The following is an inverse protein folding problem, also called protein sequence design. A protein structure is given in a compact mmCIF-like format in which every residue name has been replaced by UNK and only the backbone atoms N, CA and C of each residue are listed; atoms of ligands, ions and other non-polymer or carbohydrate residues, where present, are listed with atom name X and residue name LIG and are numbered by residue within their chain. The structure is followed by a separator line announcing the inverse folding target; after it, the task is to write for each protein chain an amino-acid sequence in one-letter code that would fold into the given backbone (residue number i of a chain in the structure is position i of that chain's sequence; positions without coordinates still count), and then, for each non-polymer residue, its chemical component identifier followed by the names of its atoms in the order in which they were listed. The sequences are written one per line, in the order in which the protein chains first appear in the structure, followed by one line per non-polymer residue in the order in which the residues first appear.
data_IF_690782635875
#
_entry.id   IF_690782635875
#
_cell.length_a   1.000
_cell.length_b   1.000
_cell.length_c   1.000
_cell.angle_alpha   90.00
_cell.angle_beta   90.00
_cell.angle_gamma   90.00
#
_symmetry.space_group_name_H-M   'P 1'
#
loop_
_entity.id
_entity.type
_entity.pdbx_description
1 polymer ?
#
# COMPACT_ATOMS: atom_id res chain seq x y z
N UNK A 1 -40.34 -5.55 -3.57
CA UNK A 1 -39.16 -6.76 -3.21
C UNK A 1 -37.58 -5.73 -4.29
N UNK A 2 -37.00 -5.73 -3.99
CA UNK A 2 -35.92 -4.87 -4.41
C UNK A 2 -34.51 -5.39 -3.57
N UNK A 3 -33.61 -6.38 -3.85
CA UNK A 3 -32.52 -6.17 -3.12
C UNK A 3 -31.67 -6.25 -4.30
N UNK A 4 -30.34 -5.65 -4.69
CA UNK A 4 -29.13 -6.03 -4.76
C UNK A 4 -28.32 -5.57 -6.02
N UNK A 5 -28.08 -3.84 -5.68
CA UNK A 5 -27.15 -2.72 -6.63
C UNK A 5 -26.20 -2.89 -5.49
N UNK A 6 -25.74 -4.01 -5.39
CA UNK A 6 -24.03 -3.59 -4.51
C UNK A 6 -22.71 -3.27 -4.82
N UNK A 7 -22.90 -1.85 -5.21
CA UNK A 7 -21.65 -0.99 -5.57
C UNK A 7 -20.33 -1.57 -4.94
N UNK A 8 -19.62 -2.49 -5.37
CA UNK A 8 -18.42 -2.60 -4.89
C UNK A 8 -17.18 -1.47 -4.59
N UNK A 9 -17.26 -0.43 -3.77
CA UNK A 9 -16.33 0.98 -4.26
C UNK A 9 -15.09 0.46 -3.89
N UNK A 10 -14.61 0.06 -4.14
CA UNK A 10 -12.93 -0.03 -4.21
C UNK A 10 -12.25 0.88 -3.27
N UNK A 11 -12.17 1.18 -1.87
CA UNK A 11 -11.45 1.88 -1.57
C UNK A 11 -9.99 1.71 -1.54
N UNK A 12 -9.05 1.79 -2.17
CA UNK A 12 -7.69 1.68 -2.30
C UNK A 12 -7.58 3.36 -1.22
N UNK A 13 -7.15 2.87 -0.24
CA UNK A 13 -6.17 3.63 0.95
C UNK A 13 -5.26 4.50 0.08
N UNK A 14 -4.67 5.30 -0.21
CA UNK A 14 -3.83 6.31 -0.64
C UNK A 14 -3.11 5.91 0.77
N UNK A 15 -1.98 4.96 0.45
CA UNK A 15 -0.61 4.81 1.48
C UNK A 15 -0.33 5.82 1.51
N UNK A 16 0.25 6.34 2.89
CA UNK A 16 1.03 7.44 3.11
C UNK A 16 2.43 7.30 2.35
N UNK A 17 2.95 8.20 1.36
CA UNK A 17 3.73 7.50 0.59
C UNK A 17 5.30 7.36 1.82
N UNK A 18 5.79 6.38 1.68
CA UNK A 18 6.79 6.25 2.69
C UNK A 18 7.72 7.00 2.10
N UNK A 19 8.71 8.19 2.84
CA UNK A 19 9.93 8.66 2.85
C UNK A 19 11.03 8.03 2.55
N UNK A 20 12.05 8.01 1.71
CA UNK A 20 13.18 7.07 1.79
C UNK A 20 14.25 8.00 2.58
N UNK A 21 14.82 8.04 3.71
CA UNK A 21 15.82 8.73 4.55
C UNK A 21 16.75 8.33 3.76
N UNK A 22 16.87 7.70 3.37
CA UNK A 22 18.52 6.81 2.80
C UNK A 22 18.91 8.06 1.71
N UNK A 23 17.75 8.47 0.57
CA UNK A 23 18.21 9.55 0.22
C UNK A 23 18.95 10.73 0.50
N UNK A 24 18.71 11.45 1.81
CA UNK A 24 19.57 12.36 2.58
C UNK A 24 20.53 12.23 2.82
N UNK A 25 21.27 10.26 1.94
CA UNK A 25 22.70 10.40 2.28
C UNK A 25 23.26 10.82 0.75
N UNK A 26 22.77 11.11 0.23
CA UNK A 26 23.58 12.01 -0.69
C UNK A 26 23.61 13.16 -1.14
N UNK A 27 24.54 14.07 -0.72
CA UNK A 27 25.21 15.34 -0.36
C UNK A 27 24.81 15.93 -1.39
N UNK A 28 24.10 15.68 -2.42
CA UNK A 28 23.21 17.18 -3.39
C UNK A 28 22.15 17.04 -2.90
N UNK A 29 21.52 16.13 -2.80
CA UNK A 29 19.86 16.07 -1.84
C UNK A 29 19.70 16.57 -0.40
N UNK A 30 20.96 16.12 -0.27
CA UNK A 30 20.79 16.89 1.35
C UNK A 30 21.03 18.55 1.37
N UNK A 31 21.86 19.34 0.30
CA UNK A 31 22.20 20.60 0.23
C UNK A 31 20.93 21.37 0.06
N UNK A 32 20.38 20.51 -1.11
CA UNK A 32 18.86 21.00 -1.82
C UNK A 32 17.84 21.22 -0.71
N UNK A 33 17.85 20.28 0.29
CA UNK A 33 17.21 20.02 1.39
C UNK A 33 16.98 21.64 2.03
N UNK A 34 18.31 21.02 2.62
CA UNK A 34 19.32 22.46 3.61
C UNK A 34 18.96 24.00 3.24
N UNK A 35 18.93 24.57 1.79
CA UNK A 35 18.61 25.39 1.11
C UNK A 35 17.39 25.90 0.75
N UNK A 36 16.76 24.77 0.77
CA UNK A 36 14.80 25.05 1.10
C UNK A 36 14.55 25.10 2.21
N UNK A 37 14.96 24.67 3.84
CA UNK A 37 14.74 24.48 4.79
C UNK A 37 15.40 26.07 5.41
N UNK A 38 16.70 26.51 5.03
CA UNK A 38 16.76 27.77 5.37
C UNK A 38 16.20 29.30 4.87
N UNK A 39 15.90 28.97 3.45
CA UNK A 39 14.31 29.86 2.89
C UNK A 39 13.68 29.85 3.51
N UNK A 40 13.17 28.59 4.56
CA UNK A 40 11.63 28.69 4.99
C UNK A 40 12.17 29.08 7.19
N UNK A 41 13.11 29.09 7.33
CA UNK A 41 13.08 29.82 8.17
C UNK A 41 12.84 31.80 9.00
N UNK A 42 13.25 32.27 7.69
CA UNK A 42 12.70 33.76 7.14
C UNK A 42 11.57 34.27 6.82
N UNK A 43 10.46 32.65 7.09
CA UNK A 43 9.21 33.33 6.99
C UNK A 43 8.20 33.61 7.87
N UNK A 44 8.25 34.40 8.30
CA UNK A 44 7.10 35.07 9.61
C UNK A 44 5.61 34.32 8.70
N UNK A 45 5.22 33.52 9.76
CA UNK A 45 3.38 33.55 9.35
C UNK A 45 3.11 32.28 9.88
N UNK A 46 1.44 32.40 10.03
CA UNK A 46 1.14 31.35 10.93
C UNK A 46 1.51 29.78 10.98
N UNK A 47 1.31 29.17 12.01
CA UNK A 47 2.05 27.89 12.50
C UNK A 47 0.98 27.00 10.89
N UNK A 48 -0.08 27.08 10.84
CA UNK A 48 -1.12 26.02 10.02
C UNK A 48 -0.26 26.73 8.31
N UNK A 49 0.32 27.55 8.32
CA UNK A 49 1.03 28.15 6.33
C UNK A 49 2.05 27.53 7.07
N UNK A 50 3.10 27.19 7.80
CA UNK A 50 4.53 27.04 8.39
C UNK A 50 4.45 25.55 7.72
N UNK A 51 3.13 24.80 8.56
CA UNK A 51 3.13 23.09 8.24
C UNK A 51 2.81 22.53 6.88
N UNK A 52 1.88 23.39 6.11
CA UNK A 52 1.37 22.99 5.17
C UNK A 52 2.71 23.65 4.23
N UNK A 53 3.09 24.80 4.16
CA UNK A 53 4.89 24.74 3.84
C UNK A 53 5.78 23.36 3.85
N UNK A 54 5.57 23.03 5.14
CA UNK A 54 6.67 22.26 5.30
C UNK A 54 6.51 20.79 4.47
N UNK A 55 4.87 20.24 4.76
CA UNK A 55 4.60 19.13 4.01
C UNK A 55 4.90 19.04 2.55
N UNK A 56 4.41 20.32 1.64
CA UNK A 56 4.74 20.61 0.02
C UNK A 56 6.31 20.40 -0.06
N UNK A 57 7.38 21.29 0.96
CA UNK A 57 8.77 21.25 0.47
C UNK A 57 9.38 19.70 0.94
N UNK A 58 8.84 18.71 1.93
CA UNK A 58 9.06 17.61 1.82
C UNK A 58 8.34 16.76 0.66
N UNK A 59 7.20 17.04 0.14
CA UNK A 59 7.11 16.25 -1.02
C UNK A 59 7.57 16.60 -2.20
N UNK A 60 8.13 17.89 -2.40
CA UNK A 60 8.94 18.26 -3.79
C UNK A 60 10.22 17.61 -3.83
N UNK A 61 11.20 17.83 -2.64
CA UNK A 61 12.26 16.62 -2.40
C UNK A 61 11.84 15.68 -2.13
N UNK A 62 12.71 15.22 -3.78
CA UNK A 62 11.50 13.51 -4.35
C UNK A 62 12.19 12.65 -3.00
N UNK A 63 12.06 12.50 -1.55
CA UNK A 63 12.45 11.64 -1.15
C UNK A 63 11.46 10.64 -1.25
N UNK A 64 10.11 10.51 -1.88
CA UNK A 64 9.84 9.02 -2.18
C UNK A 64 10.62 8.14 -2.28
N UNK A 65 10.68 6.84 -1.79
CA UNK A 65 11.56 5.57 -1.97
C UNK A 65 10.55 5.08 -3.32
N UNK A 66 11.27 4.33 -3.68
CA UNK A 66 11.47 3.72 -5.53
C UNK A 66 9.46 3.11 -5.20
N UNK A 67 8.58 2.77 -5.79
CA UNK A 67 7.65 2.57 -5.64
C UNK A 67 8.11 1.29 -6.16
N UNK A 68 8.03 -0.20 -4.88
CA UNK A 68 8.80 -1.11 -4.75
C UNK A 68 7.66 -2.07 -5.69
N UNK A 69 6.19 -1.54 -6.08
CA UNK A 69 5.39 -2.24 -7.08
C UNK A 69 5.52 -2.48 -8.78
N UNK A 70 6.59 -1.84 -8.71
CA UNK A 70 6.73 -1.53 -10.45
C UNK A 70 7.86 -2.63 -11.04
N UNK A 71 8.51 -3.31 -9.90
CA UNK A 71 9.82 -4.71 -10.08
C UNK A 71 9.37 -5.41 -11.56
N UNK A 72 7.78 -5.40 -11.85
CA UNK A 72 7.25 -6.55 -12.72
C UNK A 72 6.39 -5.46 -13.48
N UNK A 73 7.06 -4.46 -13.82
CA UNK A 73 5.94 -3.38 -15.13
C UNK A 73 6.60 -4.26 -16.63
N UNK A 74 5.28 -4.93 -17.06
CA UNK A 74 5.99 -5.45 -18.47
C UNK A 74 6.05 -4.55 -19.10
N UNK A 75 7.13 -4.99 -20.10
CA UNK A 75 7.09 -4.35 -21.55
C UNK A 75 5.53 -3.78 -21.92
N UNK A 76 5.03 -2.74 -22.25
CA UNK A 76 3.78 -2.59 -22.26
C UNK A 76 3.24 -2.77 -23.37
N UNK A 77 4.25 -2.96 -24.88
CA UNK A 77 4.50 -3.58 -26.41
C UNK A 77 3.92 -4.88 -26.32
N UNK A 78 4.33 -5.98 -25.33
CA UNK A 78 4.26 -7.57 -25.55
C UNK A 78 2.82 -7.51 -24.76
N UNK A 79 2.28 -7.24 -23.74
CA UNK A 79 0.85 -6.68 -23.51
C UNK A 79 -0.33 -6.63 -24.67
N UNK A 80 0.24 -5.33 -24.68
CA UNK A 80 -0.84 -4.51 -26.21
C UNK A 80 -0.78 -6.01 -27.16
N UNK A 81 0.41 -6.23 -27.80
CA UNK A 81 0.48 -7.65 -28.80
C UNK A 81 -0.81 -8.90 -28.54
N UNK A 82 -0.70 -9.35 -27.13
CA UNK A 82 -1.86 -10.26 -26.86
C UNK A 82 -3.06 -9.53 -26.40
N UNK A 83 -3.21 -8.36 -25.91
CA UNK A 83 -4.77 -7.91 -26.09
C UNK A 83 -5.34 -7.36 -27.43
N UNK A 84 -4.76 -7.27 -28.40
CA UNK A 84 -4.73 -7.42 -29.48
C UNK A 84 -5.40 -8.51 -30.68
N UNK A 85 -4.59 -9.58 -29.87
CA UNK A 85 -4.67 -10.76 -30.60
C UNK A 85 -6.43 -11.45 -29.74
N UNK A 86 -6.20 -11.33 -28.37
CA UNK A 86 -7.73 -11.44 -27.47
C UNK A 86 -8.75 -10.69 -28.06
N UNK A 87 -8.56 -9.73 -28.72
CA UNK A 87 -9.97 -8.73 -28.93
C UNK A 87 -10.75 -9.30 -30.03
N UNK A 88 -9.10 -10.04 -31.16
CA UNK A 88 -9.73 -10.37 -32.28
C UNK A 88 -10.46 -11.47 -32.28
N UNK A 89 -9.48 -12.43 -31.66
CA UNK A 89 -10.34 -13.77 -31.23
C UNK A 89 -11.50 -13.50 -30.91
N UNK A 90 -11.73 -13.11 -29.73
CA UNK A 90 -13.30 -12.48 -29.09
C UNK A 90 -14.46 -11.95 -30.10
N UNK A 91 -13.61 -11.39 -31.30
CA UNK A 91 -14.82 -10.34 -32.27
C UNK A 91 -15.24 -11.68 -33.21
N UNK A 92 -14.19 -12.63 -33.31
CA UNK A 92 -14.21 -14.04 -34.71
C UNK A 92 -13.12 -15.06 -33.70
N UNK A 93 -14.06 -15.69 -33.25
CA UNK A 93 -13.46 -16.76 -32.48
C UNK A 93 -13.15 -17.83 -33.72
N UNK A 94 -12.22 -17.87 -34.31
CA UNK A 94 -11.53 -19.06 -35.53
C UNK A 94 -10.54 -19.88 -34.86
N UNK A 95 -10.52 -20.89 -35.48
CA UNK A 95 -9.31 -21.94 -34.82
C UNK A 95 -7.63 -20.95 -35.28
N UNK A 96 -7.47 -20.30 -36.18
CA UNK A 96 -6.23 -18.91 -36.59
C UNK A 96 -6.41 -18.28 -35.52
N UNK A 97 -7.28 -17.56 -35.50
CA UNK A 97 -7.04 -16.26 -34.27
C UNK A 97 -7.37 -16.87 -33.03
N UNK A 98 -7.55 -17.93 -32.35
CA UNK A 98 -7.13 -18.91 -31.05
C UNK A 98 -5.60 -19.08 -31.32
N UNK A 99 -4.99 -19.55 -32.11
CA UNK A 99 -3.79 -19.95 -32.16
C UNK A 99 -3.01 -18.30 -31.98
N UNK A 100 -2.98 -17.61 -32.55
CA UNK A 100 -2.47 -16.19 -32.65
C UNK A 100 -2.34 -16.09 -31.05
N UNK A 101 -3.67 -15.64 -30.63
CA UNK A 101 -4.14 -15.67 -29.11
C UNK A 101 -2.74 -16.26 -28.59
N UNK A 102 -2.93 -17.54 -28.33
CA UNK A 102 -2.26 -18.66 -27.69
C UNK A 102 -0.73 -18.53 -27.87
N UNK A 103 -0.19 -18.32 -29.10
CA UNK A 103 0.88 -17.89 -29.43
C UNK A 103 1.54 -16.91 -28.16
N UNK A 104 0.64 -16.02 -28.29
CA UNK A 104 1.31 -14.50 -27.86
C UNK A 104 1.35 -14.34 -26.36
N UNK A 105 0.30 -15.16 -25.59
CA UNK A 105 -0.11 -15.61 -24.65
C UNK A 105 1.06 -16.32 -24.20
N UNK A 106 1.50 -17.61 -24.30
CA UNK A 106 2.97 -18.48 -23.98
C UNK A 106 3.99 -17.36 -24.39
N UNK A 107 4.28 -16.58 -25.39
CA UNK A 107 5.42 -15.77 -25.50
C UNK A 107 5.43 -15.12 -24.29
N UNK A 108 4.65 -13.71 -23.75
CA UNK A 108 4.47 -13.08 -22.74
C UNK A 108 4.53 -13.75 -21.64
N UNK A 109 3.67 -15.21 -21.37
CA UNK A 109 4.02 -15.78 -19.90
C UNK A 109 5.58 -16.56 -19.95
N UNK A 110 5.75 -16.64 -20.85
CA UNK A 110 7.82 -16.81 -20.77
C UNK A 110 8.48 -15.78 -20.36
N UNK A 111 7.89 -14.95 -20.97
CA UNK A 111 8.74 -13.73 -20.61
C UNK A 111 8.13 -12.63 -19.32
N UNK A 112 7.76 -13.24 -18.63
CA UNK A 112 6.98 -12.89 -17.24
C UNK A 112 7.66 -13.31 -16.43
N UNK A 113 8.27 -14.99 -17.09
CA UNK A 113 8.74 -15.71 -16.08
C UNK A 113 10.59 -15.72 -15.75
N UNK A 114 10.78 -15.59 -17.20
CA UNK A 114 12.23 -14.83 -17.48
C UNK A 114 12.57 -13.74 -16.57
N UNK A 115 11.63 -12.81 -16.66
CA UNK A 115 11.97 -11.23 -16.07
C UNK A 115 11.83 -11.64 -14.15
N UNK A 116 10.94 -12.18 -14.34
CA UNK A 116 10.86 -12.42 -12.49
C UNK A 116 11.85 -13.25 -12.25
N UNK A 117 12.08 -14.03 -12.45
CA UNK A 117 13.46 -14.95 -12.33
C UNK A 117 14.90 -14.13 -12.37
N UNK A 118 14.94 -13.14 -12.98
CA UNK A 118 16.28 -12.15 -13.51
C UNK A 118 15.80 -11.32 -11.83
N UNK A 119 14.75 -10.47 -11.91
CA UNK A 119 14.24 -9.80 -10.90
C UNK A 119 14.85 -10.21 -9.20
N UNK A 120 14.59 -11.64 -9.46
CA UNK A 120 15.00 -12.65 -8.20
C UNK A 120 16.00 -12.59 -7.74
N UNK A 121 16.88 -13.19 -8.94
CA UNK A 121 18.23 -13.37 -8.84
C UNK A 121 18.96 -12.14 -8.30
N UNK A 122 18.83 -11.04 -8.94
CA UNK A 122 19.62 -10.12 -8.50
C UNK A 122 19.17 -9.05 -7.65
N UNK A 123 17.73 -9.88 -6.82
CA UNK A 123 17.68 -9.57 -5.03
C UNK A 123 18.22 -10.38 -4.26
N UNK A 124 19.05 -11.43 -4.89
CA UNK A 124 19.92 -12.38 -3.88
C UNK A 124 20.89 -12.01 -3.87
N UNK A 125 21.53 -11.30 -4.86
CA UNK A 125 23.09 -10.60 -5.13
C UNK A 125 22.75 -9.30 -4.14
N UNK A 126 21.80 -8.99 -4.39
CA UNK A 126 22.02 -7.49 -3.38
C UNK A 126 21.78 -7.46 -1.95
N UNK A 127 21.36 -8.90 -1.77
CA UNK A 127 21.03 -9.32 -0.09
C UNK A 127 22.50 -9.79 0.08
N UNK A 128 23.32 -10.58 -0.67
CA UNK A 128 24.33 -11.27 -0.07
C UNK A 128 25.70 -9.91 -0.55
N UNK A 129 25.58 -9.28 -1.17
CA UNK A 129 26.28 -8.26 -1.08
C UNK A 129 26.02 -7.24 0.49
N UNK A 130 25.21 -7.06 0.95
CA UNK A 130 24.81 -6.68 2.49
C UNK A 130 25.45 -7.43 3.20
N UNK A 131 25.25 -8.70 3.01
CA UNK A 131 26.22 -9.59 4.07
C UNK A 131 27.63 -9.63 4.15
N UNK A 132 28.37 -9.03 2.78
CA UNK A 132 29.55 -9.01 2.66
C UNK A 132 29.86 -7.39 3.76
N UNK A 133 29.27 -6.50 3.23
CA UNK A 133 29.38 -4.95 3.58
C UNK A 133 28.79 -4.85 4.84
N UNK A 134 28.85 -6.23 5.74
CA UNK A 134 28.27 -6.48 7.46
C UNK A 134 27.24 -5.52 7.40
N UNK A 135 26.61 -5.53 6.56
CA UNK A 135 24.87 -4.76 7.33
C UNK A 135 23.78 -5.60 7.64
N UNK A 136 24.15 -6.34 8.61
CA UNK A 136 23.45 -7.00 9.18
C UNK A 136 21.82 -6.82 9.43
N UNK A 137 21.77 -5.81 9.59
CA UNK A 137 20.32 -5.38 10.13
C UNK A 137 19.77 -5.31 8.79
N UNK A 138 20.10 -4.48 7.52
CA UNK A 138 19.09 -4.47 6.70
C UNK A 138 19.93 -5.69 5.70
N UNK A 139 20.34 -6.46 5.98
CA UNK A 139 20.38 -8.09 5.83
C UNK A 139 19.51 -8.72 5.77
N UNK A 140 18.98 -8.95 7.51
CA UNK A 140 18.02 -9.38 7.70
C UNK A 140 16.44 -9.19 7.40
N UNK A 141 16.09 -7.19 7.57
CA UNK A 141 15.34 -6.91 6.93
C UNK A 141 14.67 -7.42 5.10
N UNK A 142 15.94 -7.55 4.52
CA UNK A 142 15.44 -7.73 3.15
C UNK A 142 15.28 -9.31 3.43
N UNK A 143 16.04 -10.02 3.79
CA UNK A 143 16.00 -11.46 3.86
C UNK A 143 14.05 -11.72 4.40
N UNK A 144 13.94 -11.21 5.44
CA UNK A 144 12.71 -10.90 6.33
C UNK A 144 11.57 -10.97 5.36
N UNK A 145 11.81 -9.64 4.27
CA UNK A 145 10.79 -9.41 3.43
C UNK A 145 10.42 -10.41 2.01
N UNK A 146 11.51 -10.62 1.83
CA UNK A 146 11.61 -11.83 0.57
C UNK A 146 10.75 -13.52 1.15
N UNK A 147 10.63 -13.60 2.14
CA UNK A 147 10.16 -14.33 2.96
C UNK A 147 8.91 -14.12 2.95
N UNK A 148 8.40 -13.21 3.55
CA UNK A 148 7.32 -12.77 3.57
C UNK A 148 6.66 -12.53 2.25
N UNK A 149 5.48 -13.36 1.82
CA UNK A 149 4.83 -13.38 0.84
C UNK A 149 3.66 -12.12 0.69
N UNK A 150 2.89 -12.36 -0.19
CA UNK A 150 1.56 -11.43 -0.05
C UNK A 150 0.86 -11.59 1.28
N UNK A 151 1.22 -10.20 2.19
CA UNK A 151 0.01 -10.47 3.44
C UNK A 151 -0.78 -9.91 2.69
N UNK A 152 -2.40 -10.22 2.98
CA UNK A 152 -3.35 -9.48 2.89
C UNK A 152 -3.48 -8.77 4.50
N UNK A 153 -3.28 -7.38 4.42
CA UNK A 153 -3.79 -6.56 5.24
C UNK A 153 -5.01 -6.23 5.56
N UNK A 154 -5.45 -7.20 6.55
CA UNK A 154 -7.19 -7.92 7.29
C UNK A 154 -7.60 -6.34 7.82
N UNK A 155 -7.97 -5.56 6.65
CA UNK A 155 -9.23 -4.66 7.59
C UNK A 155 -10.25 -4.87 7.52
N UNK A 156 -10.87 -6.15 7.51
CA UNK A 156 -12.41 -6.89 7.68
C UNK A 156 -12.20 -7.15 9.47
N UNK A 157 -13.43 -6.59 10.11
CA UNK A 157 -14.10 -6.74 11.44
C UNK A 157 -15.53 -6.77 10.99
N UNK A 158 -15.14 -8.30 11.66
CA UNK A 158 -17.18 -9.00 12.17
C UNK A 158 -17.29 -8.37 13.43
N UNK A 159 -19.01 -7.29 13.02
CA UNK A 159 -19.73 -6.80 13.90
C UNK A 159 -20.19 -8.22 14.65
N UNK A 160 -20.51 -8.16 15.95
CA UNK A 160 -21.39 -8.57 16.55
C UNK A 160 -22.70 -9.35 16.41
N UNK A 161 -23.02 -8.23 15.23
CA UNK A 161 -24.16 -8.94 14.52
C UNK A 161 -24.07 -9.50 13.47
N UNK A 162 -23.06 -10.36 13.33
CA UNK A 162 -22.10 -11.15 12.24
C UNK A 162 -21.57 -10.41 10.84
N UNK A 163 -22.06 -9.16 10.41
CA UNK A 163 -21.67 -8.55 9.26
C UNK A 163 -20.35 -8.23 9.45
N UNK A 164 -19.68 -7.98 8.32
CA UNK A 164 -18.32 -7.92 8.07
C UNK A 164 -18.07 -6.35 7.44
N UNK A 165 -17.60 -5.55 8.72
CA UNK A 165 -17.40 -4.46 8.33
C UNK A 165 -15.63 -3.85 7.55
N UNK A 166 -15.77 -3.80 6.24
CA UNK A 166 -14.87 -3.23 5.41
C UNK A 166 -14.40 -1.47 5.61
N UNK A 167 -15.55 -0.20 5.95
CA UNK A 167 -14.93 1.14 5.81
C UNK A 167 -14.24 1.12 7.37
N UNK A 168 -13.21 1.88 7.00
CA UNK A 168 -11.89 2.23 8.33
C UNK A 168 -12.58 3.25 9.36
N UNK A 169 -13.47 3.86 9.25
CA UNK A 169 -14.26 4.98 10.25
C UNK A 169 -14.68 3.82 10.98
N UNK A 170 -16.15 3.47 10.33
CA UNK A 170 -16.83 2.58 11.01
C UNK A 170 -16.22 1.12 11.66
N UNK A 171 -14.99 1.18 11.03
CA UNK A 171 -14.02 -0.13 11.72
C UNK A 171 -13.70 0.60 13.33
N UNK A 172 -12.56 1.84 13.30
CA UNK A 172 -12.62 2.38 14.43
C UNK A 172 -13.48 3.19 15.21
N UNK A 173 -15.12 3.44 14.96
CA UNK A 173 -15.44 3.65 16.29
C UNK A 173 -16.03 1.91 16.74
N UNK A 174 -15.96 1.10 15.86
CA UNK A 174 -16.31 -0.49 16.51
C UNK A 174 -15.02 -0.34 17.77
N UNK A 175 -14.11 -0.70 16.99
CA UNK A 175 -13.40 -0.45 18.11
C UNK A 175 -13.10 0.32 19.04
N UNK A 176 -13.48 1.39 19.41
CA UNK A 176 -13.52 2.39 20.76
C UNK A 176 -14.68 2.08 21.30
N UNK A 177 -15.53 1.83 20.58
CA UNK A 177 -16.72 0.86 21.43
C UNK A 177 -16.28 -0.39 22.25
N UNK A 178 -15.59 -1.19 21.78
CA UNK A 178 -15.10 -2.34 22.20
C UNK A 178 -14.41 -2.12 23.34
N UNK A 179 -13.33 -1.29 22.92
CA UNK A 179 -12.12 -1.05 24.05
C UNK A 179 -13.18 0.57 25.21
N UNK A 180 -14.18 1.12 24.98
CA UNK A 180 -14.55 1.57 25.53
C UNK A 180 -15.17 0.63 26.78
N UNK A 181 -15.91 -0.45 26.69
CA UNK A 181 -16.86 -1.56 27.49
C UNK A 181 -15.81 -1.96 27.92
N UNK A 182 -14.89 -2.15 27.68
CA UNK A 182 -14.06 -3.16 27.81
C UNK A 182 -12.83 -2.56 29.13
N UNK A 183 -12.60 -1.63 29.08
CA UNK A 183 -11.79 -0.47 30.01
C UNK A 183 -12.87 0.12 31.04
N UNK A 184 -13.34 0.31 30.93
CA UNK A 184 -14.50 0.97 31.51
C UNK A 184 -15.74 0.33 32.72
N UNK A 185 -15.52 -1.23 32.61
CA UNK A 185 -16.64 -1.93 32.90
C UNK A 185 -16.79 -1.29 34.66
N UNK A 186 -16.11 -1.17 35.25
CA UNK A 186 -16.60 -0.53 36.74
C UNK A 186 -17.34 0.69 37.06
N UNK A 187 -17.57 1.53 35.75
CA UNK A 187 -17.97 2.83 35.43
C UNK A 187 -19.57 2.72 35.05
N UNK A 188 -19.65 1.45 34.24
CA UNK A 188 -20.99 1.35 33.73
C UNK A 188 -22.00 0.35 34.77
N UNK A 189 -21.20 -0.71 35.38
CA UNK A 189 -21.98 -1.36 36.66
C UNK A 189 -22.53 -0.62 37.58
N UNK A 190 -22.30 1.05 37.83
CA UNK A 190 -22.66 1.94 39.31
C UNK A 190 -23.93 2.90 38.46
N UNK A 191 -23.77 3.05 37.10
CA UNK A 191 -24.57 4.15 36.32
C UNK A 191 -26.02 2.62 36.21
N UNK A 192 -25.97 1.81 35.71
CA UNK A 192 -27.28 1.03 35.83
C UNK A 192 -27.81 0.66 37.00
N UNK A 193 -27.38 0.87 38.09
CA UNK A 193 -28.04 0.88 39.10
C UNK A 193 -28.64 2.15 39.97
N UNK A 194 -28.02 2.89 39.27
CA UNK A 194 -28.76 4.55 39.48
C UNK A 194 -29.85 4.72 38.91
N UNK A 195 -30.40 4.40 37.40
CA UNK A 195 -31.88 4.33 36.57
C UNK A 195 -33.19 3.35 37.04
N UNK A 196 -32.72 2.33 38.42
CA UNK A 196 -33.17 1.47 38.74
C UNK A 196 -33.99 2.35 40.30
N UNK A 197 -33.20 3.30 40.68
CA UNK A 197 -33.52 3.83 41.80
C UNK A 197 -34.27 5.03 41.74
N UNK A 198 -35.16 5.47 40.55
CA UNK A 198 -36.32 6.52 40.36
C UNK A 198 -37.09 6.11 40.16
N UNK A 199 -37.90 4.89 40.57
CA UNK A 199 -39.68 4.63 39.98
C UNK A 199 -39.47 4.14 41.49
N UNK A 200 -40.24 4.94 42.76
CA UNK A 200 -41.11 4.99 43.84
C UNK A 200 -41.64 6.16 44.05
#
# INVERSE_FOLDING_TARGET
MDFNEKHKVKIRREKMKEFDVNKLKDTEIRRQYEELMDGMAESEGDLENRWEKLKTTVRKVKLKGPNLRNGLTMSAEKNSRKEKAREKFLKDPTEHNGEIYHHHRRRLKSICKNKKRHYNETKILQIEEKFHNNEIRSFYQEVKKSQTGFTYENTLLKSAKGNLISEPEILMEEWKRHFEKLLNKEVMEEREDHEIGTIT
#
